data_IF_376384390432
#
_entry.id   IF_376384390432
#
_cell.length_a   1.000
_cell.length_b   1.000
_cell.length_c   1.000
_cell.angle_alpha   90.00
_cell.angle_beta   90.00
_cell.angle_gamma   90.00
#
_symmetry.space_group_name_H-M   'P 1'
#
loop_
_entity.id
_entity.type
_entity.pdbx_description
1 polymer ?
#
# COMPACT_ATOMS: atom_id res chain seq x y z
N UNK A 1 2.09 14.17 -36.99
CA UNK A 1 1.59 12.87 -35.64
C UNK A 1 2.69 12.44 -34.99
N UNK A 2 2.91 12.58 -33.51
CA UNK A 2 4.05 12.02 -32.87
C UNK A 2 3.12 11.05 -32.09
N UNK A 3 3.29 10.05 -32.68
CA UNK A 3 2.36 8.94 -31.62
C UNK A 3 3.37 8.46 -31.02
N UNK A 4 2.88 9.15 -29.49
CA UNK A 4 3.23 8.40 -27.94
C UNK A 4 2.91 6.79 -28.07
N UNK A 5 3.74 6.12 -28.54
CA UNK A 5 3.24 4.40 -28.02
C UNK A 5 3.19 4.72 -26.56
N UNK A 6 2.45 4.61 -25.53
CA UNK A 6 2.72 4.27 -23.97
C UNK A 6 3.17 3.05 -24.07
N UNK A 7 4.36 3.14 -23.82
CA UNK A 7 5.47 1.88 -23.69
C UNK A 7 4.84 1.03 -22.61
N UNK A 8 4.25 -0.44 -22.63
CA UNK A 8 3.76 -1.01 -21.52
C UNK A 8 4.65 -0.73 -20.43
N UNK A 9 3.80 -0.75 -19.33
CA UNK A 9 4.92 -0.53 -18.02
C UNK A 9 5.34 -2.50 -17.97
N UNK A 10 6.47 -2.85 -18.21
CA UNK A 10 6.86 -4.13 -17.45
C UNK A 10 6.86 -4.21 -15.87
N UNK A 11 6.31 -5.86 -15.70
CA UNK A 11 6.65 -5.63 -13.90
C UNK A 11 7.52 -7.25 -13.52
N UNK A 12 8.02 -6.70 -12.28
CA UNK A 12 8.87 -8.09 -12.15
C UNK A 12 8.32 -8.32 -10.78
N UNK A 13 7.96 -9.61 -10.65
CA UNK A 13 7.55 -10.55 -9.22
C UNK A 13 9.02 -10.27 -7.80
N UNK A 14 8.47 -9.93 -6.55
CA UNK A 14 9.85 -9.49 -5.47
C UNK A 14 8.66 -10.83 -4.81
N UNK A 15 9.35 -11.26 -4.38
CA UNK A 15 9.20 -12.58 -2.79
C UNK A 15 9.46 -12.01 -1.85
N UNK A 16 8.52 -11.97 -0.94
CA UNK A 16 8.44 -11.32 0.58
C UNK A 16 7.92 -12.34 1.52
N UNK A 17 8.67 -12.76 2.20
CA UNK A 17 8.33 -13.57 3.19
C UNK A 17 7.20 -15.20 2.67
N UNK A 18 5.87 -14.79 2.84
CA UNK A 18 5.40 -16.07 1.92
C UNK A 18 4.46 -15.30 0.82
N UNK A 19 4.58 -14.26 0.82
CA UNK A 19 3.81 -13.64 -0.69
C UNK A 19 4.71 -13.39 -1.70
N UNK A 20 4.23 -13.29 -2.71
CA UNK A 20 4.28 -12.56 -3.68
C UNK A 20 3.84 -11.20 -4.08
N UNK A 21 4.93 -10.60 -4.78
CA UNK A 21 3.64 -9.10 -5.18
C UNK A 21 4.86 -8.55 -6.68
N UNK A 22 3.53 -7.91 -7.14
CA UNK A 22 4.33 -7.65 -8.59
C UNK A 22 4.66 -6.10 -8.46
N UNK A 23 6.09 -5.47 -8.74
CA UNK A 23 6.30 -4.31 -9.02
C UNK A 23 6.65 -3.96 -10.51
N UNK A 24 6.23 -2.67 -10.52
CA UNK A 24 6.86 -1.96 -11.94
C UNK A 24 8.33 -2.09 -11.76
N UNK A 25 9.09 -2.94 -13.39
CA UNK A 25 10.09 -3.29 -13.29
C UNK A 25 11.45 -2.46 -13.29
N UNK A 26 11.12 -0.63 -13.31
CA UNK A 26 12.11 0.24 -13.28
C UNK A 26 11.85 0.94 -11.43
N UNK A 27 11.34 0.68 -10.80
CA UNK A 27 10.91 0.93 -9.35
C UNK A 27 11.98 -0.21 -9.00
N UNK A 28 12.87 -0.07 -7.39
CA UNK A 28 13.78 -0.48 -6.70
C UNK A 28 12.56 -1.14 -5.77
N UNK A 29 13.09 -2.61 -5.25
CA UNK A 29 13.01 -2.87 -4.08
C UNK A 29 13.95 -3.45 -2.91
N UNK A 30 13.95 -2.68 -1.67
CA UNK A 30 14.76 -2.95 -0.45
C UNK A 30 14.18 -3.37 0.45
N UNK A 31 14.49 -5.11 0.93
CA UNK A 31 14.05 -5.43 1.90
C UNK A 31 15.22 -5.05 3.74
N UNK A 32 14.57 -4.77 4.13
CA UNK A 32 15.50 -4.27 5.47
C UNK A 32 13.99 -4.77 7.14
N UNK A 33 14.92 -5.83 7.72
CA UNK A 33 14.19 -6.61 8.25
C UNK A 33 12.38 -7.21 8.29
N UNK A 34 11.03 -6.90 9.26
CA UNK A 34 10.40 -7.48 8.70
C UNK A 34 9.16 -6.59 7.61
N UNK A 35 10.20 -5.50 6.79
CA UNK A 35 9.79 -4.62 5.71
C UNK A 35 10.24 -4.75 4.76
N UNK A 36 9.83 -4.55 3.55
CA UNK A 36 10.22 -4.16 2.13
C UNK A 36 9.62 -2.88 1.69
N UNK A 37 10.79 -1.87 1.22
CA UNK A 37 10.54 -0.38 0.75
C UNK A 37 10.72 -0.61 -0.73
N UNK A 38 9.51 -0.45 -1.34
CA UNK A 38 9.51 -0.92 -2.91
C UNK A 38 9.63 1.32 -2.82
N UNK A 39 10.30 1.74 -4.06
CA UNK A 39 10.39 3.12 -4.46
C UNK A 39 10.65 3.60 -5.56
N UNK A 40 10.39 4.38 -6.35
CA UNK A 40 10.38 4.95 -7.69
C UNK A 40 11.39 6.90 -7.29
N UNK A 41 12.75 6.12 -7.52
CA UNK A 41 13.25 7.35 -7.79
C UNK A 41 12.60 8.24 -9.19
N UNK A 42 11.98 9.19 -8.29
CA UNK A 42 11.26 10.52 -8.96
C UNK A 42 11.73 11.75 -8.68
N UNK A 43 11.65 13.10 -9.10
CA UNK A 43 12.55 13.95 -9.14
C UNK A 43 12.05 14.63 -7.85
N UNK A 44 12.35 14.93 -7.02
CA UNK A 44 12.51 15.85 -5.33
C UNK A 44 11.97 15.22 -4.80
N UNK A 45 10.92 14.31 -5.01
CA UNK A 45 10.06 13.89 -3.68
C UNK A 45 10.10 12.33 -3.61
N UNK A 46 10.70 11.80 -2.22
CA UNK A 46 10.74 10.64 -1.91
C UNK A 46 9.78 10.11 -1.65
N UNK A 47 9.37 9.07 -2.86
CA UNK A 47 8.07 8.38 -2.96
C UNK A 47 8.20 6.65 -2.96
N UNK A 48 7.83 6.20 -1.80
CA UNK A 48 7.59 5.02 -1.73
C UNK A 48 6.58 3.98 -1.13
N UNK A 49 6.61 3.00 -0.95
CA UNK A 49 5.55 2.35 -0.77
C UNK A 49 6.42 1.32 0.30
N UNK A 50 6.21 1.64 1.74
CA UNK A 50 6.80 0.18 2.50
C UNK A 50 5.52 -0.91 2.70
N UNK A 51 6.14 -2.24 2.75
CA UNK A 51 5.37 -3.48 3.06
C UNK A 51 5.76 -4.30 4.21
N UNK A 52 5.36 -4.14 5.10
CA UNK A 52 5.49 -4.56 6.64
C UNK A 52 4.55 -5.54 6.84
N UNK A 53 5.10 -6.95 7.66
CA UNK A 53 4.60 -8.02 8.24
C UNK A 53 4.30 -7.67 9.97
N UNK A 54 2.95 -7.68 10.24
CA UNK A 54 2.88 -7.06 11.63
C UNK A 54 1.44 -8.39 12.41
N UNK A 55 1.18 -8.50 13.21
CA UNK A 55 0.01 -9.42 14.15
C UNK A 55 -1.06 -8.71 14.01
N UNK A 56 -2.47 -9.72 13.35
CA UNK A 56 -3.43 -9.40 12.89
C UNK A 56 -4.35 -8.77 14.10
N UNK A 57 -4.49 -8.97 15.61
CA UNK A 57 -4.57 -8.13 16.42
C UNK A 57 -4.94 -7.06 16.03
N UNK A 58 -3.91 -6.11 14.96
CA UNK A 58 -3.62 -4.52 14.78
C UNK A 58 -4.31 -3.94 13.71
N UNK A 59 -4.99 -5.03 12.86
CA UNK A 59 -6.21 -4.31 12.09
C UNK A 59 -6.85 -3.37 11.84
N UNK A 60 -7.30 -3.32 13.17
CA UNK A 60 -8.16 -2.32 14.03
C UNK A 60 -7.74 -1.00 14.29
N UNK A 61 -6.39 -1.11 14.31
CA UNK A 61 -5.39 0.70 13.95
C UNK A 61 -6.00 0.98 12.58
N UNK A 62 -6.21 -0.05 11.66
CA UNK A 62 -5.73 0.76 10.20
C UNK A 62 -6.88 0.82 9.48
N UNK A 63 -8.39 -0.27 9.88
CA UNK A 63 -9.45 -0.42 9.37
C UNK A 63 -10.40 -0.78 10.31
N UNK A 64 -11.65 0.24 10.48
CA UNK A 64 -12.75 -0.62 11.15
C UNK A 64 -13.97 -0.62 10.37
N UNK A 65 -14.94 -1.04 11.03
CA UNK A 65 -16.74 -1.44 10.61
C UNK A 65 -17.40 0.59 11.09
N UNK A 66 -18.03 0.52 10.14
CA UNK A 66 -18.90 1.90 11.02
C UNK A 66 -20.05 1.14 11.14
N UNK A 67 -21.33 1.88 11.92
CA UNK A 67 -22.37 1.61 12.30
C UNK A 67 -23.11 1.14 11.45
N UNK A 68 -23.39 0.72 9.60
CA UNK A 68 -23.82 0.70 8.65
C UNK A 68 -22.99 -1.11 7.99
N UNK A 69 -21.83 -1.32 8.92
CA UNK A 69 -21.42 -2.05 8.90
C UNK A 69 -20.16 -2.36 7.54
N UNK A 70 -20.15 -1.74 7.23
CA UNK A 70 -18.84 -0.86 6.22
C UNK A 70 -17.75 -0.83 6.85
N UNK A 71 -16.77 -0.98 5.63
CA UNK A 71 -14.88 -0.55 6.46
C UNK A 71 -14.57 0.47 5.75
N UNK A 72 -13.90 1.19 6.70
CA UNK A 72 -13.42 2.19 7.01
C UNK A 72 -12.15 2.33 7.30
N UNK A 73 -11.12 3.13 6.48
CA UNK A 73 -10.10 3.07 7.03
C UNK A 73 -9.64 4.38 8.27
N UNK A 74 -8.96 3.88 9.38
CA UNK A 74 -9.01 4.70 10.52
C UNK A 74 -7.53 5.66 9.86
N UNK A 75 -8.21 7.18 9.71
CA UNK A 75 -7.54 8.37 9.68
C UNK A 75 -7.86 9.42 11.12
N UNK A 76 -6.80 10.56 11.16
CA UNK A 76 -6.87 11.63 11.40
C UNK A 76 -8.55 12.87 11.23
N UNK A 77 -8.66 12.49 9.99
CA UNK A 77 -9.87 13.42 9.37
C UNK A 77 -10.84 12.76 9.23
N UNK A 78 -11.35 12.84 7.82
CA UNK A 78 -12.42 12.59 7.50
C UNK A 78 -12.26 10.98 7.07
N UNK A 79 -13.75 10.25 7.57
CA UNK A 79 -13.86 9.09 7.53
C UNK A 79 -13.55 8.58 6.04
N UNK A 80 -13.13 7.85 5.51
CA UNK A 80 -12.71 6.76 3.84
C UNK A 80 -13.07 5.56 3.99
N UNK A 81 -14.33 5.07 3.36
CA UNK A 81 -14.20 4.13 2.90
C UNK A 81 -13.51 3.41 2.29
N UNK A 82 -13.12 2.02 2.61
CA UNK A 82 -12.05 0.91 2.20
C UNK A 82 -12.73 0.37 1.05
N UNK A 83 -12.05 -0.10 -0.17
CA UNK A 83 -11.82 -0.83 -1.07
C UNK A 83 -11.30 -2.29 -0.21
N UNK A 84 -12.31 -3.20 -0.65
CA UNK A 84 -12.13 -4.61 -0.02
C UNK A 84 -12.26 -5.48 -0.60
N UNK A 85 -11.14 -6.26 -0.68
CA UNK A 85 -10.79 -7.65 -1.73
C UNK A 85 -11.10 -8.83 -0.95
N UNK A 86 -12.04 -9.45 -0.79
CA UNK A 86 -12.07 -10.67 0.04
C UNK A 86 -11.68 -12.13 -1.38
N UNK A 87 -10.90 -12.55 -0.60
CA UNK A 87 -10.93 -14.24 -1.41
C UNK A 87 -10.50 -15.47 -0.38
N UNK A 88 -11.10 -16.85 -0.61
CA UNK A 88 -10.56 -17.71 -0.25
C UNK A 88 -9.47 -17.62 1.21
N UNK A 89 -8.24 -17.33 0.06
CA UNK A 89 -6.46 -17.26 1.03
C UNK A 89 -6.57 -15.82 1.76
N UNK A 90 -7.26 -14.66 2.05
CA UNK A 90 -7.08 -13.63 2.35
C UNK A 90 -8.23 -12.78 2.60
N UNK A 91 -8.17 -11.63 3.62
CA UNK A 91 -9.25 -10.67 3.08
C UNK A 91 -8.28 -9.25 3.33
N UNK A 92 -8.29 -8.21 2.26
CA UNK A 92 -7.54 -7.09 2.15
C UNK A 92 -8.46 -5.59 1.70
N UNK A 93 -8.02 -4.95 2.29
CA UNK A 93 -8.53 -3.65 2.51
C UNK A 93 -7.59 -2.21 2.10
N UNK A 94 -8.05 -1.74 1.24
CA UNK A 94 -7.43 -0.39 1.32
C UNK A 94 -8.18 1.11 1.36
N UNK A 95 -7.39 2.07 1.06
CA UNK A 95 -7.87 3.48 1.38
C UNK A 95 -6.85 4.29 0.61
N UNK A 96 -6.96 5.72 0.63
CA UNK A 96 -6.13 6.72 0.29
C UNK A 96 -6.51 7.92 1.55
N UNK A 97 -5.80 7.66 2.12
CA UNK A 97 -5.85 8.33 3.50
C UNK A 97 -5.49 10.03 3.79
N UNK A 98 -5.89 11.32 4.39
CA UNK A 98 -5.12 11.73 4.99
C UNK A 98 -4.14 11.08 5.98
N UNK A 99 -2.65 11.78 6.25
CA UNK A 99 -1.80 11.66 6.57
C UNK A 99 -0.84 12.30 7.39
N UNK A 100 -0.85 12.33 8.86
CA UNK A 100 0.01 12.81 9.18
C UNK A 100 1.95 12.82 9.13
N UNK A 101 2.79 13.16 8.88
CA UNK A 101 4.50 13.01 9.30
C UNK A 101 4.99 13.83 9.73
N UNK A 102 6.14 13.31 9.79
CA UNK A 102 7.26 14.58 10.32
C UNK A 102 8.51 14.71 9.85
N UNK A 103 9.27 15.25 8.84
CA UNK A 103 10.39 15.42 8.10
C UNK A 103 11.42 16.10 9.16
N UNK A 104 12.78 16.30 8.87
CA UNK A 104 13.43 17.40 9.76
C UNK A 104 13.67 18.84 9.72
N UNK A 105 12.30 18.92 8.74
CA UNK A 105 11.59 20.60 8.47
C UNK A 105 10.62 20.06 9.54
N UNK A 106 9.75 20.38 9.42
CA UNK A 106 8.10 20.04 10.01
C UNK A 106 7.36 19.23 10.37
N UNK A 107 5.82 19.21 10.63
CA UNK A 107 5.21 18.02 10.18
C UNK A 107 4.15 18.73 9.24
N UNK A 108 3.96 17.56 8.52
CA UNK A 108 3.22 17.68 6.94
C UNK A 108 2.10 16.50 7.34
N UNK A 109 0.77 17.29 6.59
CA UNK A 109 -0.54 16.50 6.63
C UNK A 109 -0.75 16.26 4.59
N UNK A 110 -0.43 15.29 4.78
CA UNK A 110 -0.78 14.79 3.07
C UNK A 110 -1.65 13.63 2.66
N UNK A 111 -1.93 13.39 1.55
CA UNK A 111 -2.18 12.06 1.33
C UNK A 111 -1.51 10.82 1.56
N UNK A 112 -1.46 9.76 1.85
CA UNK A 112 -1.37 8.20 1.90
C UNK A 112 -1.99 7.29 1.43
N UNK A 113 -1.59 6.55 0.83
CA UNK A 113 -1.79 5.18 0.34
C UNK A 113 -1.56 4.47 1.27
N UNK A 114 -3.12 3.77 1.99
CA UNK A 114 -2.93 2.54 3.27
C UNK A 114 -3.78 1.54 2.47
N UNK A 115 -2.88 0.33 2.58
CA UNK A 115 -3.82 -1.10 2.89
C UNK A 115 -3.15 -2.24 3.87
N UNK A 116 -4.37 -3.22 4.09
CA UNK A 116 -3.90 -3.98 4.53
C UNK A 116 -4.20 -5.26 4.02
N UNK A 117 -3.12 -6.73 4.07
CA UNK A 117 -3.99 -8.00 3.90
C UNK A 117 -3.90 -8.76 5.17
N UNK A 118 -5.09 -9.19 5.52
CA UNK A 118 -5.29 -10.45 6.73
C UNK A 118 -5.68 -11.43 6.10
N UNK A 119 -3.85 -12.47 6.30
CA UNK A 119 -4.13 -13.81 6.23
C UNK A 119 -4.94 -14.92 7.07
N UNK A 120 -5.16 -16.18 6.77
CA UNK A 120 -6.09 -17.22 7.83
C UNK A 120 -5.29 -17.24 8.80
N UNK A 121 -3.65 -17.45 8.98
CA UNK A 121 -2.66 -17.39 10.03
C UNK A 121 -2.41 -16.31 10.81
N UNK A 122 -3.76 -15.26 10.73
CA UNK A 122 -3.01 -14.07 11.90
C UNK A 122 -1.75 -13.37 11.71
N UNK A 123 -1.35 -13.17 10.34
CA UNK A 123 -0.23 -12.79 9.85
C UNK A 123 -1.10 -11.43 8.78
N UNK A 124 -0.55 -10.41 9.09
CA UNK A 124 -1.51 -9.23 8.62
C UNK A 124 0.02 -8.65 7.59
N UNK A 125 -0.29 -8.07 6.32
CA UNK A 125 0.40 -7.54 5.46
C UNK A 125 -0.14 -5.99 5.61
N UNK A 126 1.26 -5.01 5.86
CA UNK A 126 0.56 -3.52 5.91
C UNK A 126 1.28 -2.55 4.73
N UNK A 127 0.50 -2.11 3.57
CA UNK A 127 1.23 -1.40 2.88
C UNK A 127 1.02 0.00 3.53
N UNK A 128 2.02 0.84 3.13
CA UNK A 128 1.62 2.19 3.59
C UNK A 128 2.84 3.08 2.23
N UNK A 129 1.99 3.15 1.74
CA UNK A 129 2.52 4.48 0.31
C UNK A 129 2.42 6.05 1.11
N UNK A 130 3.85 6.72 0.48
CA UNK A 130 3.50 8.15 0.44
C UNK A 130 4.06 8.58 -0.81
N UNK A 131 3.78 9.62 -1.24
CA UNK A 131 4.28 10.44 -2.31
C UNK A 131 3.29 10.96 -3.39
N UNK A 132 3.96 11.16 -4.68
CA UNK A 132 2.79 12.08 -5.68
C UNK A 132 1.43 11.28 -5.65
N UNK A 133 0.46 11.84 -5.58
CA UNK A 133 -1.05 11.24 -5.76
C UNK A 133 -1.62 10.58 -7.11
N UNK A 134 -0.25 10.36 -7.80
CA UNK A 134 -0.41 10.43 -9.26
C UNK A 134 0.50 8.97 -9.33
N UNK A 135 0.85 8.48 -7.68
CA UNK A 135 1.28 6.85 -7.98
C UNK A 135 0.28 5.92 -6.75
N UNK A 136 -0.99 6.55 -6.52
CA UNK A 136 -1.49 5.87 -5.97
C UNK A 136 -1.92 4.85 -6.55
N UNK A 137 -2.68 5.26 -7.84
CA UNK A 137 -2.90 3.86 -8.87
C UNK A 137 -1.74 2.92 -8.70
N UNK A 138 -0.14 3.62 -8.83
CA UNK A 138 0.57 2.35 -9.09
C UNK A 138 0.66 1.46 -7.83
N UNK A 139 0.20 1.92 -6.44
CA UNK A 139 0.48 1.64 -5.42
C UNK A 139 -0.62 0.49 -5.33
N UNK A 140 -1.50 1.03 -5.76
CA UNK A 140 -3.27 -0.01 -5.59
C UNK A 140 -3.15 -1.00 -6.29
N UNK A 141 -2.51 -1.18 -7.67
CA UNK A 141 -2.19 -2.25 -8.76
C UNK A 141 -0.74 -3.08 -7.86
N UNK A 142 0.11 -2.67 -7.71
CA UNK A 142 1.25 -3.38 -6.27
C UNK A 142 0.33 -4.18 -5.29
N UNK A 143 -0.99 -3.55 -4.74
CA UNK A 143 -1.31 -4.20 -3.58
C UNK A 143 -2.37 -5.41 -4.19
N UNK A 144 -2.77 -5.17 -4.96
CA UNK A 144 -3.72 -6.04 -6.10
C UNK A 144 -3.33 -7.22 -6.53
N UNK A 145 -1.81 -7.11 -7.00
CA UNK A 145 -0.92 -8.39 -7.42
C UNK A 145 -0.60 -9.18 -6.09
N UNK A 146 -0.90 -8.91 -5.24
CA UNK A 146 -0.48 -9.69 -3.73
C UNK A 146 -0.85 -11.38 -3.27
N UNK A 147 0.00 -12.46 -3.53
CA UNK A 147 -0.46 -13.56 -3.84
C UNK A 147 0.15 -14.16 -2.77
N UNK A 148 -0.46 -14.80 -1.87
CA UNK A 148 0.20 -16.42 -0.99
C UNK A 148 0.10 -17.09 -1.67
N UNK A 149 1.39 -17.71 -1.28
CA UNK A 149 2.27 -18.72 -1.81
C UNK A 149 1.38 -20.21 -1.64
#
# INVERSE_FOLDING_TARGET
>A
MVSSTYGEENYKNIHFKNATINIPARWVANKKDDCLLISKNHINVFSYLYVCTDAATNKNSFFTKNDDGEWEAVTDGVPVLADVNITPKFIGMSAIVSCRYKDDAEYHIDQCFQAVIVLSTNIMFVFIGRGDSSLFNNYKEIYRSFKVK
#
